data_IF_411210740041
#
_entry.id   IF_411210740041
#
_cell.length_a   1.000
_cell.length_b   1.000
_cell.length_c   1.000
_cell.angle_alpha   90.00
_cell.angle_beta   90.00
_cell.angle_gamma   90.00
#
_symmetry.space_group_name_H-M   'P 1'
#
loop_
_entity.id
_entity.type
_entity.pdbx_description
1 polymer ?
#
# COMPACT_ATOMS: atom_id res chain seq x y z
N UNK A 1 25.00 12.17 17.96
CA UNK A 1 24.52 13.61 17.44
C UNK A 1 24.07 13.18 16.30
N UNK A 2 22.77 13.20 16.26
CA UNK A 2 22.29 13.01 14.47
C UNK A 2 22.84 14.15 14.05
N UNK A 3 23.56 14.21 12.93
CA UNK A 3 24.19 15.10 12.06
C UNK A 3 23.28 15.12 11.08
N UNK A 4 22.49 16.42 10.53
CA UNK A 4 22.33 16.59 9.28
C UNK A 4 22.53 16.01 7.93
N UNK A 5 22.68 15.69 7.19
CA UNK A 5 23.23 15.08 5.95
C UNK A 5 24.20 13.72 5.77
N UNK A 6 23.81 13.12 7.44
CA UNK A 6 23.61 11.64 7.67
C UNK A 6 22.43 11.14 7.17
N UNK A 7 22.91 9.40 7.34
CA UNK A 7 21.40 8.16 7.48
C UNK A 7 21.13 8.12 8.24
N UNK A 8 19.24 8.74 8.62
CA UNK A 8 18.95 7.88 9.82
C UNK A 8 19.12 6.71 9.85
N UNK A 9 19.49 5.91 11.48
CA UNK A 9 19.83 4.57 11.55
C UNK A 9 18.34 4.04 11.80
N UNK A 10 18.60 2.97 10.90
CA UNK A 10 17.43 1.88 11.27
C UNK A 10 16.58 0.99 11.79
N UNK A 11 15.09 1.29 12.41
CA UNK A 11 14.74 0.38 13.07
C UNK A 11 13.31 -0.41 13.21
N UNK A 12 12.98 -1.12 13.96
CA UNK A 12 11.98 -1.53 14.05
C UNK A 12 10.95 -1.92 15.12
N UNK A 13 10.47 -0.91 15.60
CA UNK A 13 9.59 -1.23 17.21
C UNK A 13 8.30 -1.64 17.10
N UNK A 14 8.13 -2.26 18.14
CA UNK A 14 6.57 -2.68 18.72
C UNK A 14 5.82 -0.84 18.31
N UNK A 15 4.44 -0.92 17.80
CA UNK A 15 3.70 0.33 17.63
C UNK A 15 2.18 0.34 18.22
N UNK A 16 2.10 1.03 18.31
CA UNK A 16 0.42 1.69 18.10
C UNK A 16 0.19 2.71 16.75
N UNK A 17 -0.31 1.86 16.04
CA UNK A 17 -1.03 2.45 14.44
C UNK A 17 -2.63 1.96 14.17
N UNK A 18 -3.24 3.27 14.29
CA UNK A 18 -4.97 3.70 14.31
C UNK A 18 -5.60 3.02 15.74
N UNK A 19 -5.01 2.38 16.45
CA UNK A 19 -5.83 2.26 17.92
C UNK A 19 -5.33 0.90 17.73
N UNK A 20 -4.35 -0.34 16.69
CA UNK A 20 -4.18 -1.74 16.60
C UNK A 20 -2.86 -1.86 16.83
N UNK A 21 -1.91 -2.73 17.46
CA UNK A 21 -1.05 -3.06 17.77
C UNK A 21 -0.04 -3.78 16.35
N UNK A 22 0.97 -3.03 16.09
CA UNK A 22 1.82 -3.39 14.84
C UNK A 22 3.38 -3.46 15.07
N UNK A 23 4.38 -4.31 14.49
CA UNK A 23 5.32 -3.72 14.60
C UNK A 23 5.45 -2.40 13.03
N UNK A 24 6.67 -1.86 13.25
CA UNK A 24 6.88 -0.30 12.36
C UNK A 24 8.25 -0.40 12.03
N UNK A 25 8.79 -0.48 10.76
CA UNK A 25 9.85 -0.11 10.52
C UNK A 25 10.01 0.95 9.98
N UNK A 26 11.45 1.64 9.87
CA UNK A 26 11.70 2.79 9.55
C UNK A 26 11.32 2.56 7.66
N UNK A 27 12.25 1.95 7.41
CA UNK A 27 12.27 1.30 5.77
C UNK A 27 10.63 1.36 5.12
N UNK A 28 9.81 1.37 5.69
CA UNK A 28 8.05 0.99 5.58
C UNK A 28 7.57 2.25 4.86
N UNK A 29 8.24 3.68 5.29
CA UNK A 29 8.18 4.77 5.02
C UNK A 29 9.52 5.81 3.78
N UNK A 30 10.14 4.83 3.82
CA UNK A 30 11.46 5.33 2.61
C UNK A 30 11.36 5.18 1.41
N UNK A 31 11.21 5.80 0.50
CA UNK A 31 11.32 6.07 -1.11
C UNK A 31 9.51 6.37 -0.92
N UNK A 32 8.80 6.84 -0.02
CA UNK A 32 7.33 7.11 -0.06
C UNK A 32 7.41 8.68 0.66
N UNK A 33 7.77 9.00 1.57
CA UNK A 33 7.36 9.64 2.32
C UNK A 33 8.05 10.93 2.89
N UNK A 34 7.94 12.24 2.98
CA UNK A 34 9.15 12.45 4.30
C UNK A 34 8.78 12.32 5.84
N UNK A 35 9.75 11.73 6.86
CA UNK A 35 9.52 11.32 7.50
C UNK A 35 9.64 11.87 8.64
N UNK A 36 8.71 12.76 9.94
CA UNK A 36 9.45 13.53 11.13
C UNK A 36 9.21 12.37 12.22
N UNK A 37 10.27 11.96 12.65
CA UNK A 37 10.78 11.25 14.18
C UNK A 37 10.41 12.35 15.05
N UNK A 38 9.78 12.10 15.77
CA UNK A 38 9.48 12.58 17.49
C UNK A 38 9.53 12.26 18.52
N UNK A 39 10.98 12.20 18.98
CA UNK A 39 11.53 11.30 20.24
C UNK A 39 10.38 12.12 21.78
N UNK A 40 9.93 11.46 22.47
CA UNK A 40 9.46 12.22 23.73
C UNK A 40 9.84 11.61 24.77
N UNK A 41 9.96 12.35 26.39
CA UNK A 41 10.43 11.86 27.33
C UNK A 41 9.36 10.82 28.08
N UNK A 42 8.31 10.99 27.88
CA UNK A 42 6.88 9.68 28.54
C UNK A 42 6.12 10.29 28.37
N UNK A 43 4.87 9.21 27.71
CA UNK A 43 3.61 9.16 27.71
C UNK A 43 2.91 10.09 29.29
N UNK A 44 2.18 10.98 29.48
CA UNK A 44 1.59 11.75 30.25
C UNK A 44 2.32 12.60 30.94
N UNK A 45 3.67 13.06 30.47
CA UNK A 45 4.50 13.84 31.04
C UNK A 45 4.13 15.11 31.22
N UNK A 46 4.26 16.33 31.94
CA UNK A 46 4.34 17.31 32.85
C UNK A 46 4.30 18.36 31.81
N UNK A 47 4.47 18.19 30.49
CA UNK A 47 4.14 19.05 28.74
C UNK A 47 3.12 18.55 28.31
N UNK A 48 2.57 17.53 28.71
CA UNK A 48 0.78 17.76 28.27
C UNK A 48 -0.27 17.79 29.81
N UNK A 49 -1.58 18.49 29.34
CA UNK A 49 -1.83 19.23 30.10
C UNK A 49 -3.04 18.70 30.05
N UNK A 50 -4.62 18.87 30.64
CA UNK A 50 -5.85 18.31 30.40
C UNK A 50 -6.40 18.33 29.28
N UNK A 51 -6.06 19.07 28.23
CA UNK A 51 -6.80 19.89 26.93
C UNK A 51 -5.57 19.43 25.76
N UNK A 52 -4.36 19.54 25.91
CA UNK A 52 -3.26 18.90 24.76
C UNK A 52 -2.34 18.46 25.45
N UNK A 53 -1.53 18.13 24.65
CA UNK A 53 -0.28 17.01 24.34
C UNK A 53 0.78 18.04 23.68
N UNK A 54 2.09 17.31 23.84
CA UNK A 54 3.28 18.32 23.28
C UNK A 54 3.71 17.74 21.68
N UNK A 55 2.38 16.77 21.29
CA UNK A 55 2.48 15.86 20.32
C UNK A 55 1.45 16.59 19.29
N UNK A 56 0.31 17.26 19.89
CA UNK A 56 -0.41 17.76 18.93
C UNK A 56 0.07 19.04 18.13
N UNK A 57 1.26 19.43 18.52
CA UNK A 57 1.21 20.34 17.40
C UNK A 57 2.29 19.33 16.15
N UNK A 58 2.65 18.63 15.93
CA UNK A 58 3.04 18.04 14.72
C UNK A 58 1.68 16.88 14.60
N UNK A 59 0.62 16.99 14.84
CA UNK A 59 -0.39 16.38 14.39
C UNK A 59 -0.92 16.97 13.23
N UNK A 60 -0.88 18.43 13.11
CA UNK A 60 -0.85 18.95 11.88
C UNK A 60 -0.08 18.22 10.23
N UNK A 61 1.26 18.07 11.22
CA UNK A 61 1.68 16.79 9.86
C UNK A 61 1.20 15.93 9.01
N UNK A 62 -0.09 15.46 9.86
CA UNK A 62 -0.14 14.35 9.64
C UNK A 62 -1.41 14.51 8.39
N UNK A 63 -1.80 15.64 8.52
CA UNK A 63 -2.92 16.09 7.33
C UNK A 63 -2.19 16.22 6.10
N UNK A 64 -0.88 16.58 5.96
CA UNK A 64 -0.14 16.31 4.74
C UNK A 64 0.07 14.97 4.23
N UNK A 65 0.03 15.10 2.76
CA UNK A 65 -0.44 14.38 2.15
C UNK A 65 1.42 13.64 1.95
N UNK A 66 1.86 12.65 2.06
CA UNK A 66 3.67 12.04 1.70
C UNK A 66 4.30 13.02 2.88
N UNK A 67 3.79 12.68 4.09
CA UNK A 67 4.17 13.00 5.69
C UNK A 67 3.95 12.16 6.23
N UNK A 68 5.04 11.40 7.20
CA UNK A 68 4.66 10.57 8.29
C UNK A 68 5.23 11.20 9.59
N UNK A 69 4.68 10.92 10.73
CA UNK A 69 4.78 11.79 11.79
C UNK A 69 4.82 10.45 12.54
N UNK A 70 6.06 9.52 13.62
CA UNK A 70 6.49 8.80 14.23
C UNK A 70 6.51 9.33 15.47
N UNK A 71 5.77 9.19 16.58
CA UNK A 71 6.13 9.86 17.57
C UNK A 71 7.18 8.45 18.26
N UNK A 72 8.20 8.51 19.07
CA UNK A 72 9.18 7.22 20.07
C UNK A 72 8.92 7.97 20.99
N UNK A 73 8.84 6.73 22.33
CA UNK A 73 9.06 6.78 23.71
C UNK A 73 9.55 5.57 24.11
N UNK A 74 10.11 5.84 25.69
CA UNK A 74 10.43 4.27 26.16
C UNK A 74 9.04 3.81 26.68
N UNK A 75 8.03 4.50 26.77
CA UNK A 75 6.90 3.40 27.22
C UNK A 75 6.67 2.91 25.87
N UNK A 76 5.65 1.40 27.11
CA UNK A 76 4.80 0.62 26.77
C UNK A 76 3.71 0.90 25.26
N UNK A 77 3.51 0.61 24.28
CA UNK A 77 2.42 -0.02 23.42
C UNK A 77 0.95 0.14 24.53
N UNK A 78 0.98 -0.38 25.52
CA UNK A 78 -0.09 -0.24 26.77
C UNK A 78 -0.31 0.82 26.73
N UNK A 79 0.51 1.46 27.29
CA UNK A 79 0.70 3.42 27.68
C UNK A 79 0.22 4.33 26.47
N UNK A 80 1.00 3.84 25.71
CA UNK A 80 0.43 4.20 24.33
C UNK A 80 -1.08 4.80 24.02
N UNK A 81 -1.82 3.21 23.88
CA UNK A 81 -3.09 2.93 23.94
C UNK A 81 -3.85 4.00 24.56
N UNK A 82 -3.65 3.96 26.37
CA UNK A 82 -4.29 5.05 26.73
C UNK A 82 -3.78 6.48 26.63
N UNK A 83 -2.65 7.15 26.18
CA UNK A 83 -2.49 7.93 25.50
C UNK A 83 -2.97 8.62 24.21
N UNK A 84 -3.28 7.66 23.60
CA UNK A 84 -3.70 8.19 22.31
C UNK A 84 -5.26 8.37 22.63
N UNK A 85 -6.21 7.39 23.48
CA UNK A 85 -7.50 7.23 23.72
C UNK A 85 -7.46 8.76 24.20
N UNK A 86 -6.74 9.37 25.49
CA UNK A 86 -7.24 10.41 26.36
C UNK A 86 -6.57 11.68 25.72
N UNK A 87 -5.80 11.73 24.59
CA UNK A 87 -5.21 12.82 23.69
C UNK A 87 -5.33 12.56 22.14
N UNK A 88 -6.66 11.86 22.03
CA UNK A 88 -7.03 11.97 20.71
C UNK A 88 -6.23 11.89 19.06
N UNK A 89 -5.35 11.37 19.95
CA UNK A 89 -3.67 11.54 18.98
C UNK A 89 -4.33 10.45 17.63
N UNK A 90 -3.65 10.85 16.44
CA UNK A 90 -3.92 9.99 15.36
C UNK A 90 -1.90 9.51 14.72
N UNK A 91 -1.19 9.92 15.43
CA UNK A 91 -0.22 9.65 15.25
C UNK A 91 0.43 8.37 15.48
N UNK A 92 1.13 7.62 14.82
CA UNK A 92 1.58 6.37 15.39
C UNK A 92 2.92 6.49 16.35
N UNK A 93 2.43 5.23 17.59
CA UNK A 93 3.31 5.98 18.84
C UNK A 93 4.13 4.42 19.07
N UNK A 94 5.22 4.53 18.80
CA UNK A 94 6.24 3.44 18.67
C UNK A 94 7.32 3.19 20.13
N UNK A 95 7.54 1.93 20.50
CA UNK A 95 7.54 2.07 21.97
C UNK A 95 8.73 1.55 21.82
N UNK A 96 10.16 2.25 22.41
CA UNK A 96 11.48 2.03 22.22
C UNK A 96 11.64 1.58 23.67
N UNK A 97 11.29 0.50 24.71
CA UNK A 97 11.13 0.44 25.92
C UNK A 97 13.04 0.12 26.67
N UNK A 98 13.33 -0.56 25.15
CA UNK A 98 14.89 -0.64 25.73
C UNK A 98 16.24 0.51 25.45
N UNK A 99 15.44 1.40 24.92
CA UNK A 99 16.11 2.84 24.55
C UNK A 99 17.35 2.66 23.22
N UNK A 100 16.81 2.06 22.31
CA UNK A 100 18.00 1.38 21.77
C UNK A 100 18.64 2.29 20.82
N UNK A 101 16.76 2.73 20.31
CA UNK A 101 16.51 3.51 19.02
C UNK A 101 17.21 4.95 19.45
N UNK A 102 16.69 5.19 20.64
CA UNK A 102 17.21 6.61 21.71
C UNK A 102 18.59 6.90 21.30
N UNK A 103 19.37 5.41 21.93
CA UNK A 103 20.78 5.42 21.53
C UNK A 103 21.75 5.83 20.23
N UNK A 104 20.73 5.11 19.46
CA UNK A 104 21.01 5.23 17.89
C UNK A 104 21.35 6.38 17.32
N UNK A 105 20.66 7.65 17.79
CA UNK A 105 19.27 8.72 17.57
C UNK A 105 20.67 9.68 18.09
N UNK A 106 21.27 9.04 19.48
CA UNK A 106 22.12 9.74 20.14
C UNK A 106 20.98 11.33 21.02
N UNK A 107 20.09 10.77 21.69
CA UNK A 107 18.79 11.38 22.26
C UNK A 107 18.43 10.94 23.49
N UNK A 108 19.34 9.90 23.74
CA UNK A 108 19.35 9.34 25.52
C UNK A 108 20.48 9.95 26.43
N UNK A 109 19.48 10.46 27.67
CA UNK A 109 20.99 11.12 28.77
C UNK A 109 20.61 10.45 29.79
N UNK A 110 21.57 10.84 30.47
CA UNK A 110 21.67 10.10 32.13
C UNK A 110 21.72 11.47 32.95
N UNK A 111 20.59 11.90 33.88
CA UNK A 111 20.57 13.24 34.67
C UNK A 111 21.32 12.80 35.95
N UNK A 112 22.17 13.79 36.69
CA UNK A 112 22.17 13.61 38.16
C UNK A 112 21.91 13.05 38.90
N UNK A 113 21.39 12.27 39.06
CA UNK A 113 20.93 10.89 40.16
C UNK A 113 20.79 9.72 39.19
N UNK A 114 21.65 9.55 38.46
CA UNK A 114 21.99 8.66 37.21
C UNK A 114 20.72 7.56 36.43
N UNK A 115 19.26 8.26 36.52
CA UNK A 115 18.48 7.89 35.36
C UNK A 115 18.39 8.21 33.93
N UNK A 116 18.53 6.95 33.61
CA UNK A 116 18.32 7.00 31.94
C UNK A 116 17.31 8.02 31.64
N UNK A 117 17.42 8.63 30.67
CA UNK A 117 16.19 9.41 30.24
C UNK A 117 15.87 9.71 28.71
N UNK A 118 14.92 10.13 28.24
CA UNK A 118 14.90 10.40 26.59
C UNK A 118 15.09 11.74 26.18
N UNK A 119 15.78 12.75 25.76
CA UNK A 119 15.69 14.19 25.52
C UNK A 119 14.87 14.45 24.88
N UNK A 120 13.42 15.60 24.42
CA UNK A 120 12.75 15.49 23.64
C UNK A 120 13.11 16.10 21.99
N UNK A 121 13.50 15.26 21.31
CA UNK A 121 14.20 15.70 20.19
C UNK A 121 13.01 15.44 18.44
N UNK A 122 13.17 16.26 17.81
CA UNK A 122 12.31 15.80 16.21
C UNK A 122 13.76 15.90 15.50
N UNK A 123 13.12 15.05 14.70
CA UNK A 123 14.09 14.47 13.30
C UNK A 123 13.22 14.86 11.92
N UNK A 124 13.78 15.26 11.01
CA UNK A 124 13.04 15.07 9.47
C UNK A 124 13.94 14.08 8.50
N UNK A 125 13.50 13.41 7.93
CA UNK A 125 14.13 12.53 7.33
C UNK A 125 13.63 12.25 6.14
N UNK A 126 14.32 12.64 4.95
CA UNK A 126 13.81 12.49 3.12
C UNK A 126 13.27 10.77 3.08
N UNK A 127 12.90 11.05 1.87
CA UNK A 127 12.33 9.97 1.21
C UNK A 127 13.92 8.90 1.20
N UNK A 128 14.94 9.51 1.18
CA UNK A 128 16.24 8.63 0.80
C UNK A 128 16.94 7.81 2.46
N UNK A 129 16.13 8.56 3.06
CA UNK A 129 16.19 7.85 4.31
C UNK A 129 17.99 8.78 5.05
N UNK A 130 17.82 10.48 4.50
CA UNK A 130 18.83 11.19 4.69
C UNK A 130 18.13 11.98 6.11
N UNK A 131 18.67 12.60 7.12
CA UNK A 131 18.69 13.61 8.00
C UNK A 131 18.49 15.06 7.35
N UNK A 132 17.30 15.81 7.23
CA UNK A 132 17.70 17.15 6.73
C UNK A 132 17.46 17.98 8.07
N UNK A 133 16.87 17.76 9.01
CA UNK A 133 16.89 18.64 10.10
C UNK A 133 16.73 17.37 11.18
N UNK A 134 17.13 18.21 12.73
CA UNK A 134 17.69 17.75 13.95
C UNK A 134 17.44 18.70 14.63
N UNK A 135 16.86 18.51 15.77
CA UNK A 135 16.54 19.06 17.27
C UNK A 135 16.32 18.97 18.28
N UNK A 136 17.20 19.23 19.65
CA UNK A 136 16.76 18.36 20.61
C UNK A 136 16.97 19.45 21.76
N UNK A 137 16.24 18.59 22.74
CA UNK A 137 16.94 19.84 24.13
C UNK A 137 16.20 18.99 25.22
N UNK A 138 17.35 19.03 26.50
CA UNK A 138 16.96 18.42 27.51
C UNK A 138 15.48 19.25 28.39
N UNK A 139 15.18 20.03 28.06
CA UNK A 139 14.25 21.05 28.51
C UNK A 139 12.98 20.69 28.42
N UNK A 140 12.18 19.89 29.14
CA UNK A 140 10.55 18.94 28.85
C UNK A 140 9.80 19.99 28.19
N UNK A 141 9.73 21.18 28.52
CA UNK A 141 9.18 22.77 28.85
C UNK A 141 9.26 23.30 27.21
N UNK A 142 10.17 23.84 26.73
CA UNK A 142 10.86 23.86 25.69
C UNK A 142 10.29 22.28 24.46
N UNK A 143 9.47 23.23 23.33
CA UNK A 143 8.74 22.79 22.16
C UNK A 143 9.28 23.03 20.72
N UNK A 144 9.26 21.95 20.18
CA UNK A 144 9.74 22.07 18.64
C UNK A 144 9.62 23.14 17.92
N UNK A 145 10.34 23.36 17.16
CA UNK A 145 10.37 24.87 16.26
C UNK A 145 9.82 24.38 14.90
N UNK A 146 7.95 24.65 15.30
CA UNK A 146 7.38 24.32 14.10
C UNK A 146 7.55 24.69 12.69
N UNK A 147 8.05 26.30 12.46
CA UNK A 147 8.52 27.13 11.58
C UNK A 147 10.03 26.03 10.63
N UNK A 148 10.05 25.91 11.88
CA UNK A 148 11.94 25.13 11.21
C UNK A 148 11.70 24.12 10.46
N UNK A 149 10.55 22.99 11.24
CA UNK A 149 10.39 22.10 10.68
C UNK A 149 9.59 22.32 9.70
N UNK A 150 8.44 23.10 9.49
CA UNK A 150 7.84 23.21 7.80
C UNK A 150 8.93 23.85 6.95
N UNK A 151 9.88 24.35 7.28
CA UNK A 151 10.97 24.69 6.40
C UNK A 151 12.01 23.53 5.85
N UNK A 152 12.01 22.75 6.92
CA UNK A 152 13.03 21.49 6.10
C UNK A 152 12.24 20.71 6.08
N UNK A 153 10.71 20.47 6.00
CA UNK A 153 9.87 19.71 4.82
C UNK A 153 9.91 20.38 3.78
N UNK A 154 9.78 21.44 3.27
CA UNK A 154 9.88 22.19 1.98
C UNK A 154 10.85 21.85 1.44
N UNK A 155 12.04 22.20 2.06
CA UNK A 155 13.55 22.02 1.31
C UNK A 155 13.99 20.66 0.79
N UNK A 156 12.92 19.49 2.01
CA UNK A 156 13.26 17.87 1.56
C UNK A 156 12.23 17.91 0.05
N UNK A 157 11.56 18.52 -0.01
CA UNK A 157 10.46 18.33 -1.34
C UNK A 157 11.53 19.67 -2.41
N UNK A 158 11.26 19.17 -3.82
CA UNK A 158 11.69 19.94 -4.78
C UNK A 158 11.82 19.06 -5.74
N UNK A 159 12.64 19.98 -7.03
CA UNK A 159 12.98 19.69 -8.34
C UNK A 159 13.34 18.18 -8.53
N UNK A 160 14.74 17.82 -7.66
CA UNK A 160 15.56 16.40 -7.16
C UNK A 160 14.53 15.18 -6.60
N UNK A 161 13.52 15.51 -5.69
CA UNK A 161 12.68 14.35 -5.55
C UNK A 161 11.67 14.44 -6.07
N UNK A 162 11.04 15.34 -6.51
CA UNK A 162 10.35 14.86 -7.99
C UNK A 162 10.52 14.36 -8.96
N UNK A 163 11.56 14.42 -9.72
CA UNK A 163 12.23 13.80 -10.54
C UNK A 163 12.87 12.18 -9.97
N UNK A 164 13.02 12.23 -8.71
CA UNK A 164 13.35 10.88 -8.22
C UNK A 164 12.01 9.77 -8.02
N UNK A 165 10.80 10.80 -7.95
CA UNK A 165 9.47 10.42 -7.80
C UNK A 165 8.82 9.73 -9.32
N UNK A 166 9.75 10.56 -10.32
CA UNK A 166 9.47 10.72 -11.84
C UNK A 166 10.19 9.38 -11.88
N UNK A 167 11.96 8.94 -12.17
CA UNK A 167 12.03 7.64 -11.95
C UNK A 167 11.59 6.35 -11.72
N UNK A 168 11.15 5.78 -10.60
CA UNK A 168 10.47 5.12 -10.23
C UNK A 168 8.86 5.18 -11.01
N UNK A 169 8.62 5.98 -10.52
CA UNK A 169 7.54 6.11 -11.69
C UNK A 169 7.12 5.60 -13.41
N UNK A 170 8.15 5.98 -13.72
CA UNK A 170 8.95 5.47 -15.21
C UNK A 170 9.14 4.20 -15.47
N UNK A 171 9.94 3.74 -14.09
CA UNK A 171 9.82 2.29 -14.46
C UNK A 171 9.01 0.85 -14.33
N UNK A 172 7.50 1.91 -13.71
CA UNK A 172 6.37 1.06 -13.50
C UNK A 172 6.13 1.25 -14.92
N UNK A 173 5.90 2.42 -14.99
CA UNK A 173 4.92 2.67 -16.15
C UNK A 173 5.53 1.70 -17.65
N UNK A 174 7.12 1.70 -17.62
CA UNK A 174 7.62 1.04 -18.63
C UNK A 174 7.05 -0.54 -18.25
N UNK A 175 6.87 -1.35 -16.76
CA UNK A 175 6.33 -2.35 -17.03
C UNK A 175 5.13 -2.69 -17.63
N UNK A 176 4.46 -1.38 -16.93
CA UNK A 176 2.76 -1.14 -17.47
C UNK A 176 3.07 -1.73 -19.38
N UNK A 177 3.80 -0.81 -19.59
CA UNK A 177 3.91 -1.11 -20.97
C UNK A 177 3.86 -2.62 -21.87
N UNK A 178 4.82 -3.13 -21.35
CA UNK A 178 5.15 -4.03 -21.73
C UNK A 178 4.45 -5.21 -21.39
N UNK A 179 3.14 -5.23 -20.27
CA UNK A 179 2.21 -6.18 -19.68
C UNK A 179 1.12 -5.99 -20.99
N UNK A 180 0.87 -4.42 -21.14
CA UNK A 180 0.21 -4.12 -21.70
C UNK A 180 0.06 -4.48 -22.84
N UNK A 181 1.34 -5.05 -23.83
CA UNK A 181 1.72 -4.99 -25.02
C UNK A 181 1.30 -6.46 -25.33
N UNK A 182 2.13 -7.15 -24.46
CA UNK A 182 1.76 -8.68 -24.21
C UNK A 182 0.33 -9.32 -24.24
N UNK A 183 -0.60 -8.65 -23.34
CA UNK A 183 -1.94 -8.62 -23.26
C UNK A 183 -2.83 -8.39 -24.18
N UNK A 184 -2.52 -7.36 -25.07
CA UNK A 184 -2.92 -7.35 -26.62
C UNK A 184 -2.65 -7.93 -27.38
N UNK A 185 -1.84 -8.77 -27.42
CA UNK A 185 -1.40 -9.67 -28.51
C UNK A 185 -2.37 -10.87 -27.80
N UNK A 186 -1.99 -11.37 -26.77
CA UNK A 186 -2.42 -12.43 -26.53
C UNK A 186 -4.44 -12.71 -26.32
N UNK A 187 -4.61 -11.12 -26.61
CA UNK A 187 -6.16 -10.59 -26.57
C UNK A 187 -6.28 -10.94 -27.91
N UNK A 188 -5.94 -10.54 -29.04
CA UNK A 188 -5.97 -10.76 -30.85
C UNK A 188 -5.70 -12.11 -30.55
N UNK A 189 -5.12 -13.02 -30.06
CA UNK A 189 -5.30 -14.46 -30.28
C UNK A 189 -6.07 -14.82 -29.79
N UNK A 190 -7.17 -14.60 -29.32
CA UNK A 190 -7.71 -15.37 -28.16
C UNK A 190 -7.54 -16.08 -27.23
N UNK A 191 -6.67 -16.05 -26.57
CA UNK A 191 -5.79 -16.58 -25.41
C UNK A 191 -6.17 -16.22 -24.19
N UNK A 192 -7.72 -15.69 -24.10
CA UNK A 192 -8.33 -14.69 -22.77
C UNK A 192 -7.70 -14.95 -21.65
N UNK A 193 -7.71 -15.88 -21.46
CA UNK A 193 -7.01 -16.24 -19.50
C UNK A 193 -5.28 -15.82 -19.48
N UNK A 194 -5.02 -15.93 -20.41
CA UNK A 194 -3.27 -15.22 -20.73
C UNK A 194 -3.65 -13.77 -20.18
N UNK A 195 -4.32 -13.40 -21.40
CA UNK A 195 -4.69 -11.84 -21.84
C UNK A 195 -4.96 -10.99 -20.47
N UNK A 196 -5.90 -11.65 -19.91
CA UNK A 196 -6.45 -11.58 -18.59
C UNK A 196 -5.67 -11.40 -17.43
N UNK A 197 -4.71 -12.00 -17.35
CA UNK A 197 -3.69 -12.22 -16.02
C UNK A 197 -2.14 -10.99 -16.59
N UNK A 198 -2.17 -10.77 -18.02
CA UNK A 198 -1.77 -9.67 -18.37
C UNK A 198 -1.49 -8.31 -18.28
N UNK A 199 -3.36 -8.04 -18.84
CA UNK A 199 -4.04 -6.77 -18.22
C UNK A 199 -4.21 -6.34 -16.75
N UNK A 200 -4.22 -7.74 -15.86
CA UNK A 200 -4.44 -7.06 -14.53
C UNK A 200 -2.66 -6.73 -14.17
N UNK A 201 -1.89 -7.74 -14.46
CA UNK A 201 -0.27 -6.81 -14.35
C UNK A 201 -0.01 -5.33 -14.69
N UNK A 202 -0.52 -5.13 -15.76
CA UNK A 202 -0.77 -4.16 -16.80
C UNK A 202 -1.17 -2.72 -16.23
N UNK A 203 -2.34 -3.28 -15.57
CA UNK A 203 -3.24 -2.67 -14.44
C UNK A 203 -2.46 -1.51 -13.15
N UNK A 204 -1.83 -2.90 -12.63
CA UNK A 204 -1.40 -3.12 -11.73
C UNK A 204 0.01 -1.86 -11.26
N UNK A 205 0.41 -1.88 -12.73
CA UNK A 205 1.88 -1.22 -12.87
C UNK A 205 1.65 0.25 -13.15
N UNK A 206 0.57 0.50 -13.97
CA UNK A 206 0.13 1.60 -14.09
C UNK A 206 -0.97 2.46 -12.91
N UNK A 207 -0.93 1.61 -11.70
CA UNK A 207 -1.78 2.63 -10.98
C UNK A 207 -0.40 3.42 -10.20
N UNK A 208 0.77 2.00 -9.55
CA UNK A 208 1.45 2.47 -9.16
C UNK A 208 2.41 3.45 -9.94
N UNK A 209 2.61 3.48 -11.22
CA UNK A 209 3.27 4.50 -11.95
C UNK A 209 2.56 6.00 -11.69
N UNK A 210 1.33 6.15 -11.72
CA UNK A 210 0.46 6.99 -12.00
C UNK A 210 0.39 7.46 -10.47
N UNK A 211 0.30 6.92 -9.76
CA UNK A 211 0.68 7.42 -7.70
C UNK A 211 2.05 8.01 -7.86
N UNK A 212 3.20 7.49 -8.18
CA UNK A 212 4.24 8.11 -8.32
C UNK A 212 4.64 9.56 -9.28
N UNK A 213 4.03 9.23 -10.34
CA UNK A 213 4.05 10.70 -10.85
C UNK A 213 2.86 12.04 -10.39
N UNK A 214 2.01 11.49 -9.94
CA UNK A 214 1.21 12.59 -9.01
C UNK A 214 2.20 12.81 -7.99
N UNK A 215 3.13 12.24 -6.82
CA UNK A 215 3.67 12.66 -5.80
C UNK A 215 4.78 13.35 -6.39
N UNK A 216 5.59 13.39 -8.03
CA UNK A 216 5.91 14.02 -8.52
C UNK A 216 5.46 15.65 -9.26
N UNK A 217 4.19 15.48 -9.26
CA UNK A 217 3.76 16.50 -9.62
C UNK A 217 3.80 17.36 -7.76
N UNK A 218 3.52 16.91 -7.09
CA UNK A 218 3.80 17.59 -5.77
C UNK A 218 5.07 18.38 -5.03
N UNK A 219 5.85 17.65 -5.78
CA UNK A 219 7.54 18.24 -5.21
C UNK A 219 7.80 18.92 -5.97
N UNK A 220 7.72 19.03 -7.42
CA UNK A 220 8.20 20.05 -8.31
C UNK A 220 7.93 21.26 -8.34
N UNK A 221 8.90 22.34 -8.27
CA UNK A 221 9.09 23.15 -8.53
C UNK A 221 9.29 24.19 -9.28
N UNK A 222 10.18 23.81 -10.31
CA UNK A 222 10.48 24.03 -11.39
C UNK A 222 8.73 23.85 -12.43
N UNK A 223 8.24 25.01 -12.82
CA UNK A 223 7.09 24.64 -13.69
C UNK A 223 7.49 24.53 -14.92
N UNK A 224 8.16 24.56 -15.34
CA UNK A 224 8.51 24.16 -16.47
C UNK A 224 9.13 22.45 -16.68
N UNK A 225 8.66 21.38 -15.40
CA UNK A 225 8.74 20.39 -15.22
C UNK A 225 7.38 19.73 -14.79
N UNK A 226 6.77 20.77 -14.45
CA UNK A 226 5.19 20.51 -13.90
C UNK A 226 4.36 19.32 -15.09
N UNK A 227 4.20 20.40 -16.12
CA UNK A 227 3.65 19.45 -17.85
C UNK A 227 3.82 17.95 -17.42
N UNK A 228 5.15 17.84 -17.58
CA UNK A 228 5.96 16.52 -18.14
C UNK A 228 5.35 15.54 -16.78
N UNK A 229 5.79 15.92 -15.47
CA UNK A 229 4.72 15.30 -14.44
C UNK A 229 3.49 14.58 -14.81
N UNK A 230 2.92 16.21 -15.42
CA UNK A 230 1.37 16.06 -14.75
C UNK A 230 0.83 14.89 -16.04
N UNK A 231 1.34 15.12 -17.21
CA UNK A 231 1.27 14.54 -18.35
C UNK A 231 1.51 13.19 -18.02
N UNK A 232 2.48 12.81 -17.56
CA UNK A 232 2.95 11.33 -17.56
C UNK A 232 1.80 10.61 -16.22
N UNK A 233 1.06 11.47 -15.89
CA UNK A 233 0.10 10.62 -14.61
C UNK A 233 -1.15 10.63 -15.19
N UNK A 234 -1.55 11.54 -16.27
CA UNK A 234 -2.26 11.58 -16.84
C UNK A 234 -2.55 10.63 -17.72
N UNK A 235 -1.48 9.85 -18.37
CA UNK A 235 -1.45 8.64 -19.70
C UNK A 235 -1.78 7.67 -19.16
N UNK A 236 -0.64 7.58 -17.51
CA UNK A 236 -0.74 6.60 -17.07
C UNK A 236 -2.36 6.01 -16.05
N UNK A 237 -2.98 7.04 -15.58
CA UNK A 237 -4.33 6.73 -14.92
C UNK A 237 -4.76 6.83 -16.17
N UNK A 238 -4.95 6.74 -17.17
CA UNK A 238 -5.77 6.55 -18.67
C UNK A 238 -5.39 5.22 -18.81
N UNK A 239 -4.53 4.91 -19.58
CA UNK A 239 -3.98 3.24 -19.50
C UNK A 239 -4.44 2.51 -18.37
N UNK A 240 -4.00 2.81 -16.71
CA UNK A 240 -4.65 1.95 -16.06
C UNK A 240 -6.58 1.76 -16.03
N UNK A 241 -7.12 3.10 -16.70
CA UNK A 241 -8.50 2.50 -16.69
C UNK A 241 -9.22 1.49 -17.68
N UNK A 242 -8.10 1.58 -18.87
CA UNK A 242 -8.29 0.76 -20.11
C UNK A 242 -7.60 -0.65 -19.23
N UNK A 243 -6.78 -1.02 -18.99
CA UNK A 243 -6.37 -2.58 -18.62
C UNK A 243 -7.47 -2.69 -17.87
N UNK A 244 -8.41 -2.20 -16.70
CA UNK A 244 -9.23 -2.53 -15.66
C UNK A 244 -10.35 -3.16 -17.07
N UNK A 245 -10.75 -2.27 -17.78
CA UNK A 245 -11.82 -2.72 -18.61
C UNK A 245 -11.43 -3.73 -19.50
N UNK A 246 -10.31 -4.01 -19.64
CA UNK A 246 -9.73 -5.20 -20.85
C UNK A 246 -9.52 -6.43 -19.58
N UNK A 247 -9.50 -5.94 -18.22
CA UNK A 247 -9.43 -7.45 -17.40
C UNK A 247 -11.05 -7.88 -17.69
N UNK A 248 -11.63 -7.12 -17.26
CA UNK A 248 -12.95 -7.86 -17.78
C UNK A 248 -13.58 -8.32 -18.76
N UNK A 249 -13.56 -7.48 -20.32
CA UNK A 249 -13.54 -7.82 -20.85
C UNK A 249 -12.98 -9.65 -21.72
N UNK A 250 -11.58 -9.88 -21.20
CA UNK A 250 -11.15 -10.83 -21.23
C UNK A 250 -11.53 -12.08 -20.19
N UNK A 251 -12.31 -12.16 -19.13
CA UNK A 251 -12.83 -12.62 -18.12
C UNK A 251 -14.04 -12.83 -19.03
N UNK A 252 -14.91 -12.07 -19.74
CA UNK A 252 -16.34 -11.99 -20.23
C UNK A 252 -16.29 -12.86 -21.33
N UNK A 253 -15.16 -13.11 -22.26
CA UNK A 253 -14.70 -13.91 -23.21
C UNK A 253 -14.31 -15.31 -22.89
N UNK A 254 -13.66 -15.36 -21.65
CA UNK A 254 -13.02 -16.99 -21.16
C UNK A 254 -14.09 -17.09 -20.45
N UNK A 255 -15.31 -16.67 -20.13
CA UNK A 255 -16.83 -17.09 -19.52
C UNK A 255 -17.53 -17.67 -20.66
N UNK A 256 -17.54 -17.26 -21.97
CA UNK A 256 -18.45 -17.22 -23.16
C UNK A 256 -19.17 -16.45 -23.24
N UNK A 257 -18.79 -15.15 -22.45
CA UNK A 257 -20.13 -14.34 -22.97
C UNK A 257 -19.02 -12.85 -23.96
N UNK A 258 -19.94 -13.59 -24.92
CA UNK A 258 -18.95 -12.51 -25.89
C UNK A 258 -19.08 -11.39 -26.05
N UNK A 259 -20.67 -11.50 -26.02
CA UNK A 259 -21.92 -10.01 -26.65
C UNK A 259 -20.63 -8.86 -25.05
N UNK A 260 -20.97 -9.46 -23.84
CA UNK A 260 -20.51 -8.52 -22.58
C UNK A 260 -19.06 -7.90 -22.97
N UNK A 261 -18.41 -8.98 -23.27
CA UNK A 261 -16.69 -8.56 -23.68
C UNK A 261 -16.62 -7.85 -24.72
N UNK A 262 -17.71 -7.87 -25.80
CA UNK A 262 -17.20 -6.66 -26.88
C UNK A 262 -18.13 -5.34 -26.46
N UNK A 263 -18.79 -5.47 -25.52
CA UNK A 263 -19.33 -4.23 -24.68
C UNK A 263 -18.32 -3.31 -24.03
N UNK A 264 -17.61 -4.35 -23.17
CA UNK A 264 -16.50 -3.88 -22.75
C UNK A 264 -15.16 -3.68 -22.78
N UNK A 265 -15.02 -4.19 -23.96
CA UNK A 265 -14.07 -4.19 -25.14
C UNK A 265 -14.45 -2.46 -25.77
N UNK A 266 -15.62 -2.15 -26.24
CA UNK A 266 -15.67 -1.12 -26.87
C UNK A 266 -15.43 -0.27 -25.70
N UNK A 267 -16.18 0.31 -24.45
CA UNK A 267 -15.49 0.72 -23.46
C UNK A 267 -14.54 1.36 -22.82
N UNK A 268 -13.12 0.49 -23.20
CA UNK A 268 -12.05 0.78 -23.28
C UNK A 268 -11.35 1.36 -24.48
N UNK A 269 -12.03 1.54 -25.08
CA UNK A 269 -11.64 2.77 -26.02
C UNK A 269 -11.50 4.37 -25.94
N UNK A 270 -12.70 4.16 -24.83
CA UNK A 270 -12.43 6.45 -24.13
C UNK A 270 -11.28 6.31 -23.45
N UNK A 271 -11.20 5.49 -22.71
CA UNK A 271 -9.69 5.43 -21.73
C UNK A 271 -8.41 5.62 -22.92
N UNK A 272 -8.02 4.51 -23.71
CA UNK A 272 -7.19 4.27 -24.99
C UNK A 272 -7.38 5.67 -25.63
N UNK A 273 -8.32 6.06 -25.76
CA UNK A 273 -8.41 7.56 -26.46
C UNK A 273 -7.69 8.90 -25.77
N UNK A 274 -8.12 8.63 -24.69
CA UNK A 274 -7.55 9.80 -23.64
C UNK A 274 -5.84 9.67 -23.45
N UNK A 275 -5.17 8.19 -23.14
CA UNK A 275 -4.03 7.75 -23.12
C UNK A 275 -3.58 8.13 -24.39
N UNK A 276 -3.70 8.43 -25.51
CA UNK A 276 -2.95 9.00 -26.77
C UNK A 276 -2.95 10.65 -26.68
N UNK A 277 -3.82 10.78 -26.47
CA UNK A 277 -3.68 12.40 -26.36
C UNK A 277 -2.17 12.68 -25.52
N UNK A 278 -1.94 12.27 -24.79
CA UNK A 278 -0.68 12.48 -23.80
C UNK A 278 0.36 12.06 -24.14
N UNK A 279 1.72 12.79 -24.40
CA UNK A 279 2.90 12.35 -24.67
C UNK A 279 3.37 11.00 -23.80
N UNK A 280 4.02 10.10 -24.69
CA UNK A 280 5.02 9.13 -23.89
C UNK A 280 5.84 10.18 -22.90
N UNK A 281 5.54 9.48 -21.40
CA UNK A 281 6.92 9.41 -20.28
C UNK A 281 8.39 9.58 -21.07
N UNK A 282 8.91 11.17 -21.06
CA UNK A 282 10.30 11.10 -21.20
C UNK A 282 11.54 9.87 -20.44
N UNK A 283 11.83 9.25 -21.26
CA UNK A 283 13.46 8.75 -20.49
C UNK A 283 14.07 9.38 -19.82
N UNK A 284 14.20 8.95 -18.32
CA UNK A 284 14.45 9.60 -17.29
C UNK A 284 16.38 9.07 -17.19
N UNK A 285 16.85 8.47 -17.94
CA UNK A 285 18.39 8.07 -17.85
C UNK A 285 18.65 8.78 -19.19
N UNK A 286 18.08 9.27 -19.66
CA UNK A 286 18.23 10.24 -21.06
C UNK A 286 18.63 11.29 -20.73
N UNK A 287 18.50 12.10 -21.47
CA UNK A 287 18.78 13.80 -21.08
C UNK A 287 17.66 14.72 -20.45
N UNK A 288 17.95 15.07 -19.07
CA UNK A 288 17.34 15.79 -18.26
C UNK A 288 17.33 17.19 -17.58
N UNK A 289 16.67 17.88 -17.82
CA UNK A 289 15.27 17.66 -18.34
C UNK A 289 15.29 18.02 -20.32
N UNK A 290 13.99 17.19 -20.71
CA UNK A 290 14.21 16.78 -21.85
C UNK A 290 13.96 18.52 -22.69
N UNK A 291 14.54 18.64 -24.17
CA UNK A 291 14.50 19.60 -24.81
C UNK A 291 12.84 19.84 -25.33
N UNK A 292 12.28 21.14 -25.04
CA UNK A 292 11.05 21.29 -25.87
C UNK A 292 11.09 20.85 -27.03
N UNK A 293 11.55 20.66 -27.44
CA UNK A 293 11.47 20.17 -29.07
C UNK A 293 11.20 18.93 -29.04
N UNK A 294 12.01 18.02 -28.12
CA UNK A 294 12.03 16.61 -27.89
C UNK A 294 10.33 15.96 -27.23
N UNK A 295 10.03 17.25 -26.41
CA UNK A 295 8.57 16.62 -26.34
C UNK A 295 7.04 16.64 -27.32
N UNK A 296 7.81 17.42 -28.33
CA UNK A 296 7.11 17.80 -29.54
C UNK A 296 6.41 16.79 -30.46
N UNK A 297 7.74 16.02 -30.23
CA UNK A 297 7.93 14.71 -31.62
C UNK A 297 7.38 13.76 -31.01
N UNK A 298 7.08 13.27 -29.65
CA UNK A 298 6.12 12.35 -29.19
C UNK A 298 4.63 12.25 -29.22
N UNK A 299 3.73 13.45 -29.78
CA UNK A 299 2.70 13.77 -30.22
C UNK A 299 1.78 12.97 -30.12
N UNK A 300 0.78 12.79 -30.03
CA UNK A 300 -0.49 11.80 -30.06
C UNK A 300 -0.73 10.68 -31.55
N UNK A 301 -0.52 9.90 -31.16
CA UNK A 301 -0.74 8.55 -32.94
C UNK A 301 -2.11 8.51 -32.35
N UNK A 302 -2.47 8.70 -33.73
CA UNK A 302 -3.87 8.35 -33.89
C UNK A 302 -4.69 6.89 -34.26
N UNK A 303 -4.48 6.23 -34.49
CA UNK A 303 -4.67 4.29 -35.12
C UNK A 303 -5.64 3.70 -33.21
N UNK A 304 -6.26 3.22 -33.65
CA UNK A 304 -6.67 1.82 -32.87
C UNK A 304 -5.59 1.39 -32.21
N UNK A 305 -5.78 0.80 -31.35
CA UNK A 305 -4.78 0.29 -30.35
C UNK A 305 -5.21 -0.93 -30.72
N UNK A 306 -6.56 -1.25 -30.42
CA UNK A 306 -6.72 -2.83 -30.41
C UNK A 306 -7.31 -3.57 -31.55
N UNK A 307 -6.95 -5.04 -31.48
CA UNK A 307 -6.94 -5.48 -32.93
C UNK A 307 -8.28 -6.25 -33.33
N UNK A 308 -8.19 -5.33 -34.63
CA UNK A 308 -10.16 -5.72 -35.15
C UNK A 308 -10.05 -6.99 -35.34
N UNK A 309 -11.35 -7.89 -34.47
CA UNK A 309 -11.48 -8.77 -35.17
C UNK A 309 -12.48 -9.33 -36.14
N UNK A 310 -12.32 -8.42 -37.53
CA UNK A 310 -12.48 -8.38 -38.71
C UNK A 310 -11.69 -9.11 -39.84
N UNK A 311 -10.79 -9.40 -39.31
CA UNK A 311 -9.59 -10.64 -39.65
C UNK A 311 -10.41 -11.92 -39.78
N UNK A 312 -11.03 -12.99 -41.04
CA UNK A 312 -12.04 -13.73 -40.52
C UNK A 312 -11.52 -14.91 -39.96
N UNK A 313 -11.83 -15.04 -38.80
CA UNK A 313 -12.38 -16.42 -37.82
C UNK A 313 -12.95 -17.29 -38.75
N UNK A 314 -12.68 -18.08 -39.54
CA UNK A 314 -13.58 -19.01 -40.26
C UNK A 314 -13.89 -20.28 -39.02
N UNK A 315 -15.13 -19.88 -38.52
CA UNK A 315 -15.90 -20.96 -37.46
C UNK A 315 -16.61 -21.95 -38.44
N UNK A 316 -16.71 -22.32 -39.51
CA UNK A 316 -16.71 -23.32 -40.19
C UNK A 316 -15.50 -24.60 -39.98
N UNK A 317 -16.00 -25.52 -38.63
CA UNK A 317 -15.30 -26.68 -38.67
C UNK A 317 -16.36 -27.64 -39.53
N UNK A 318 -16.47 -27.96 -41.08
CA UNK A 318 -17.16 -28.30 -41.32
C UNK A 318 -15.97 -29.62 -41.19
N UNK A 319 -16.51 -30.58 -40.44
CA UNK A 319 -15.24 -32.30 -40.60
C UNK A 319 -16.31 -32.87 -41.28
N UNK A 320 -16.19 -32.73 -42.73
CA UNK A 320 -16.32 -34.01 -43.79
C UNK A 320 -15.82 -35.51 -43.49
N UNK A 321 -16.70 -36.16 -42.94
CA UNK A 321 -16.29 -37.46 -42.25
C UNK A 321 -16.83 -38.15 -43.61
N UNK A 322 -15.26 -38.72 -44.29
CA UNK A 322 -15.62 -40.00 -45.02
C UNK A 322 -16.36 -40.22 -46.44
N UNK A 323 -15.40 -39.38 -47.50
CA UNK A 323 -15.86 -40.27 -48.79
C UNK A 323 -14.59 -40.40 -49.35
N UNK A 324 -14.32 -42.06 -48.36
CA UNK A 324 -13.25 -42.80 -49.43
C UNK A 324 -13.46 -44.34 -48.92
N UNK A 325 -14.47 -44.98 -49.44
CA UNK A 325 -14.39 -46.37 -49.86
C UNK A 325 -15.41 -46.84 -50.70
N UNK A 326 -14.98 -47.12 -51.65
CA UNK A 326 -15.48 -47.87 -53.14
C UNK A 326 -15.91 -49.02 -52.86
N UNK A 327 -17.20 -49.70 -53.46
CA UNK A 327 -16.92 -51.03 -54.33
C UNK A 327 -16.77 -52.46 -53.75
N UNK A 328 -17.87 -53.02 -52.99
CA UNK A 328 -18.37 -54.30 -53.78
C UNK A 328 -19.57 -54.85 -52.94
N UNK A 329 -20.89 -54.69 -53.66
CA UNK A 329 -21.49 -56.02 -53.38
C UNK A 329 -22.58 -56.15 -52.54
N UNK A 330 -23.94 -56.55 -53.32
CA UNK A 330 -25.33 -57.19 -52.92
C UNK A 330 -25.62 -57.34 -52.33
N UNK A 331 -26.93 -56.98 -52.02
CA UNK A 331 -27.91 -57.40 -52.41
C UNK A 331 -29.25 -58.10 -50.69
N UNK A 332 -30.25 -57.50 -50.86
CA UNK A 332 -31.38 -58.09 -49.58
C UNK A 332 -31.37 -57.87 -48.22
N UNK A 333 -32.42 -57.97 -47.17
CA UNK A 333 -33.24 -57.23 -47.80
C UNK A 333 -34.27 -57.23 -46.35
N UNK A 334 -35.41 -56.56 -46.15
CA UNK A 334 -36.49 -56.24 -45.36
C UNK A 334 -36.96 -56.15 -43.91
N UNK A 335 -37.24 -55.65 -43.33
CA UNK A 335 -38.42 -55.49 -42.31
C UNK A 335 -37.85 -56.10 -40.69
N UNK A 336 -38.26 -54.82 -39.90
CA UNK A 336 -38.61 -54.76 -38.79
C UNK A 336 -38.91 -55.30 -37.82
N UNK A 337 -39.26 -55.03 -36.87
CA UNK A 337 -39.83 -55.44 -35.29
C UNK A 337 -38.92 -55.61 -34.19
N UNK A 338 -38.91 -54.72 -33.13
CA UNK A 338 -39.66 -55.29 -31.75
C UNK A 338 -38.56 -56.36 -31.00
N UNK A 339 -37.69 -55.50 -29.58
CA UNK A 339 -37.79 -56.11 -28.34
C UNK A 339 -37.88 -57.29 -28.07
N UNK A 340 -36.18 -57.69 -27.15
CA UNK A 340 -36.62 -57.74 -25.65
C UNK A 340 -35.41 -57.91 -24.99
N UNK A 341 -35.54 -57.55 -23.79
CA UNK A 341 -34.26 -57.89 -22.59
C UNK A 341 -34.68 -59.29 -22.21
N UNK A 342 -34.13 -60.14 -21.27
CA UNK A 342 -32.96 -59.66 -20.22
C UNK A 342 -32.33 -60.71 -20.01
N UNK A 343 -31.04 -60.55 -19.34
CA UNK A 343 -30.59 -61.24 -18.20
C UNK A 343 -28.95 -61.76 -17.88
N UNK A 344 -28.18 -60.88 -17.11
CA UNK A 344 -27.09 -61.56 -16.46
C UNK A 344 -27.39 -63.03 -16.04
N UNK A 345 -25.93 -63.40 -16.05
CA UNK A 345 -25.28 -62.75 -14.48
C UNK A 345 -23.21 -62.96 -14.68
N UNK A 346 -23.04 -62.36 -13.95
CA UNK A 346 -21.01 -62.34 -13.17
C UNK A 346 -21.14 -63.46 -12.95
N UNK A 347 -19.74 -63.86 -12.04
CA UNK A 347 -18.90 -62.33 -11.96
C UNK A 347 -17.29 -62.78 -12.36
N UNK A 348 -16.65 -61.78 -12.15
CA UNK A 348 -15.38 -61.60 -11.04
C UNK A 348 -14.11 -60.83 -11.44
N UNK A 349 -13.44 -60.46 -10.47
CA UNK A 349 -12.22 -58.94 -10.53
C UNK A 349 -10.73 -59.73 -10.84
N UNK A 350 -10.08 -58.69 -11.20
CA UNK A 350 -8.70 -58.38 -10.71
C UNK A 350 -8.26 -57.43 -11.63
N UNK A 351 -7.73 -56.24 -10.72
CA UNK A 351 -6.45 -55.16 -10.69
C UNK A 351 -5.77 -55.30 -11.39
N UNK A 352 -4.66 -54.97 -11.91
CA UNK A 352 -3.60 -54.65 -11.71
C UNK A 352 -2.68 -53.32 -13.21
N UNK A 353 -2.72 -52.03 -12.72
CA UNK A 353 -2.21 -50.96 -13.78
C UNK A 353 -0.33 -51.46 -13.66
N UNK A 354 -0.25 -51.01 -14.90
CA UNK A 354 1.00 -51.31 -14.76
C UNK A 354 1.91 -50.57 -15.86
N UNK A 355 2.60 -49.49 -15.79
CA UNK A 355 4.20 -49.21 -16.27
C UNK A 355 4.52 -48.62 -17.66
N UNK A 356 4.35 -47.17 -17.64
CA UNK A 356 5.67 -46.69 -18.07
C UNK A 356 6.25 -46.54 -19.58
N UNK A 357 6.89 -45.71 -19.83
CA UNK A 357 7.50 -44.93 -20.91
C UNK A 357 7.05 -43.97 -22.07
N UNK A 358 7.38 -43.01 -22.30
CA UNK A 358 8.71 -42.68 -22.20
C UNK A 358 9.43 -42.15 -23.41
N UNK A 359 10.49 -40.95 -23.58
CA UNK A 359 11.65 -40.45 -24.66
C UNK A 359 10.58 -39.79 -25.68
N UNK A 360 11.21 -38.57 -26.56
CA UNK A 360 12.32 -37.78 -26.17
C UNK A 360 11.89 -36.87 -27.63
N UNK A 361 13.09 -35.71 -26.99
CA UNK A 361 13.85 -34.92 -28.49
C UNK A 361 12.94 -34.06 -29.23
N UNK A 362 12.86 -33.18 -29.73
CA UNK A 362 14.30 -32.67 -30.16
C UNK A 362 14.48 -31.08 -30.54
N UNK A 363 15.93 -30.36 -30.09
CA UNK A 363 16.21 -28.82 -30.27
C UNK A 363 15.83 -28.83 -31.99
N UNK A 364 15.56 -27.73 -32.15
CA UNK A 364 16.10 -26.63 -33.25
C UNK A 364 16.17 -24.85 -32.89
N UNK A 365 17.34 -24.85 -32.92
CA UNK A 365 17.52 -23.23 -32.34
C UNK A 365 17.59 -22.24 -33.80
N UNK A 366 17.09 -20.73 -33.36
CA UNK A 366 17.78 -20.13 -34.62
C UNK A 366 17.90 -19.02 -34.69
N UNK A 367 18.86 -18.37 -34.50
CA UNK A 367 19.72 -17.21 -34.29
C UNK A 367 18.89 -16.08 -35.13
N UNK A 368 18.42 -14.50 -34.87
CA UNK A 368 18.50 -13.72 -35.40
C UNK A 368 18.36 -12.23 -34.32
N UNK A 369 19.84 -11.55 -35.13
CA UNK A 369 20.76 -10.52 -34.54
C UNK A 369 19.66 -8.79 -34.73
N UNK A 370 19.92 -8.15 -33.90
CA UNK A 370 19.61 -6.62 -34.50
C UNK A 370 18.55 -6.08 -34.12
N UNK A 371 18.45 -5.69 -32.68
CA UNK A 371 17.98 -4.32 -32.84
C UNK A 371 17.10 -3.72 -31.46
N UNK A 372 17.97 -3.22 -30.09
CA UNK A 372 16.73 -2.47 -29.22
C UNK A 372 17.81 -2.10 -28.35
N UNK A 373 17.96 -0.79 -27.80
CA UNK A 373 18.43 -0.24 -26.87
C UNK A 373 17.52 -0.66 -25.82
N UNK A 374 17.76 -2.02 -25.13
CA UNK A 374 16.86 -2.46 -23.87
C UNK A 374 18.49 -2.91 -23.52
N UNK A 375 17.90 -2.15 -22.06
CA UNK A 375 19.10 -2.72 -20.87
C UNK A 375 19.02 -4.40 -21.20
N UNK A 376 20.53 -4.99 -21.33
CA UNK A 376 20.25 -6.42 -21.69
C UNK A 376 20.51 -6.83 -20.66
N UNK A 377 20.32 -8.46 -20.04
CA UNK A 377 20.33 -9.08 -18.98
C UNK A 377 21.37 -9.01 -17.93
N UNK A 378 22.30 -8.61 -18.63
CA UNK A 378 23.67 -8.88 -17.84
C UNK A 378 23.66 -7.40 -17.07
N UNK A 379 23.35 -6.23 -17.68
CA UNK A 379 23.01 -4.50 -17.20
C UNK A 379 22.27 -4.76 -16.07
N UNK A 380 20.77 -5.30 -16.52
CA UNK A 380 19.82 -5.50 -15.29
C UNK A 380 20.39 -6.29 -13.90
N UNK A 381 21.69 -7.52 -14.29
CA UNK A 381 21.36 -7.93 -13.19
C UNK A 381 22.75 -7.35 -12.57
N UNK A 382 23.42 -6.32 -13.30
CA UNK A 382 24.82 -5.47 -13.02
C UNK A 382 23.82 -4.58 -11.50
N UNK A 383 22.40 -4.07 -12.43
CA UNK A 383 21.69 -2.87 -11.61
C UNK A 383 20.86 -3.65 -10.44
N UNK A 384 20.97 -4.25 -10.42
CA UNK A 384 19.83 -6.02 -9.43
C UNK A 384 21.19 -5.95 -8.29
N UNK A 385 22.71 -6.36 -8.36
CA UNK A 385 23.58 -6.48 -7.94
C UNK A 385 24.22 -5.13 -7.08
N UNK A 386 24.03 -4.09 -7.67
CA UNK A 386 24.18 -2.54 -7.00
C UNK A 386 23.39 -2.61 -5.90
N UNK A 387 21.74 -2.82 -6.25
CA UNK A 387 20.82 -2.58 -5.20
C UNK A 387 20.72 -3.72 -4.25
N UNK A 388 21.41 -4.83 -4.46
CA UNK A 388 21.47 -5.96 -3.59
C UNK A 388 22.25 -5.07 -2.52
N UNK A 389 23.94 -5.05 -2.93
CA UNK A 389 24.91 -4.43 -2.11
C UNK A 389 24.68 -3.35 -1.19
N UNK A 390 23.50 -2.12 -2.40
CA UNK A 390 23.07 -1.47 -0.77
C UNK A 390 21.60 -1.68 0.18
N UNK A 391 21.16 -3.15 -0.21
CA UNK A 391 20.41 -3.62 0.84
C UNK A 391 20.91 -4.08 2.23
N UNK A 392 19.95 -3.68 3.31
CA UNK A 392 20.25 -3.75 4.53
C UNK A 392 20.50 -5.48 4.93
N UNK A 393 20.25 -6.43 4.40
CA UNK A 393 20.16 -7.96 4.62
C UNK A 393 21.40 -8.53 4.17
N UNK A 394 22.57 -7.69 3.80
CA UNK A 394 23.88 -8.52 3.92
C UNK A 394 24.58 -9.06 4.87
N UNK A 395 24.01 -10.35 5.28
CA UNK A 395 24.53 -11.22 6.30
C UNK A 395 26.69 -11.01 6.04
N UNK A 396 26.91 -10.71 7.49
CA UNK A 396 29.00 -10.18 7.48
C UNK A 396 29.04 -12.07 7.22
N UNK A 397 30.40 -12.13 6.67
CA UNK A 397 30.52 -13.66 6.69
C UNK A 397 31.23 -13.95 7.86
N UNK A 398 30.95 -15.03 8.46
CA UNK A 398 30.65 -16.00 9.85
C UNK A 398 32.39 -16.33 9.91
N UNK A 399 32.65 -14.81 10.91
CA UNK A 399 34.20 -15.37 11.94
C UNK A 399 33.58 -16.60 12.62
N UNK A 400 34.64 -17.41 13.01
CA UNK A 400 34.42 -18.79 14.22
C UNK A 400 34.84 -17.69 15.37
N UNK A 401 34.05 -17.62 16.00
CA UNK A 401 33.97 -18.02 17.73
C UNK A 401 34.00 -19.29 18.66
N UNK A 402 35.15 -19.51 19.04
CA UNK A 402 34.82 -20.90 19.67
C UNK A 402 34.17 -20.90 20.86
N UNK A 403 33.96 -21.84 20.87
CA UNK A 403 32.95 -22.60 22.51
C UNK A 403 33.54 -22.90 23.76
N UNK A 404 32.91 -22.54 24.80
CA UNK A 404 33.42 -22.77 26.03
C UNK A 404 32.07 -22.54 27.09
N UNK A 405 31.86 -23.20 27.92
CA UNK A 405 30.54 -24.17 28.22
C UNK A 405 29.69 -23.30 29.28
N UNK A 406 28.35 -23.18 29.04
CA UNK A 406 27.54 -22.89 30.13
C UNK A 406 27.94 -23.48 31.54
N UNK A 407 27.62 -22.47 32.97
CA UNK A 407 27.54 -23.76 34.00
C UNK A 407 26.04 -23.05 34.53
N UNK A 408 25.01 -24.34 34.38
CA UNK A 408 23.73 -23.78 35.47
C UNK A 408 24.10 -23.10 36.86
N UNK A 409 23.39 -22.31 37.17
CA UNK A 409 23.14 -21.36 38.50
C UNK A 409 21.48 -21.99 38.92
N UNK A 410 21.99 -22.58 40.27
CA UNK A 410 20.19 -23.39 41.20
C UNK A 410 19.57 -22.28 41.85
N UNK A 411 18.26 -22.82 41.12
CA UNK A 411 17.30 -21.96 42.29
C UNK A 411 17.08 -22.83 44.25
N UNK A 412 16.60 -22.35 44.94
CA UNK A 412 16.38 -22.89 46.68
C UNK A 412 15.06 -23.25 46.46
N UNK A 413 14.94 -24.45 47.26
CA UNK A 413 13.80 -25.14 47.37
C UNK A 413 12.83 -24.30 48.41
N UNK A 414 11.20 -24.70 48.43
CA UNK A 414 10.06 -24.45 49.25
C UNK A 414 10.43 -25.24 50.21
N UNK A 415 10.17 -24.28 51.42
CA UNK A 415 9.46 -25.38 52.86
C UNK A 415 8.07 -24.75 53.52
N UNK A 416 7.45 -26.33 53.02
CA UNK A 416 6.51 -26.41 53.93
C UNK A 416 6.01 -27.10 55.36
N UNK A 417 5.77 -26.69 56.02
CA UNK A 417 5.39 -27.44 57.74
C UNK A 417 4.67 -26.43 58.40
N UNK A 418 3.47 -27.18 58.60
CA UNK A 418 2.32 -27.02 59.73
C UNK A 418 2.32 -27.32 60.92
N UNK A 419 1.62 -26.41 61.47
CA UNK A 419 0.23 -26.61 62.02
C UNK A 419 0.01 -26.65 63.95
N UNK A 420 -1.19 -26.54 64.02
CA UNK A 420 -1.68 -26.28 65.62
C UNK A 420 -2.30 -25.06 65.97
N UNK A 421 -3.65 -25.19 65.78
CA UNK A 421 -4.68 -24.81 67.08
C UNK A 421 -5.28 -23.81 67.74
N UNK A 422 -6.13 -23.05 67.40
CA UNK A 422 -7.82 -23.03 68.21
C UNK A 422 -7.99 -22.50 68.92
N UNK A 423 -9.69 -22.11 69.10
CA UNK A 423 -10.26 -21.56 70.23
C UNK A 423 -10.82 -20.53 69.99
N UNK A 424 -11.55 -19.66 69.23
CA UNK A 424 -13.03 -19.09 69.81
C UNK A 424 -12.88 -18.16 71.53
N UNK A 425 -13.59 -17.39 71.28
CA UNK A 425 -14.75 -16.80 72.14
C UNK A 425 -15.47 -15.19 72.39
N UNK A 426 -16.51 -15.15 71.31
CA UNK A 426 -17.73 -14.05 72.67
C UNK A 426 -16.84 -13.31 72.99
N UNK A 427 -18.33 -12.09 73.21
CA UNK A 427 -19.31 -11.24 72.75
C UNK A 427 -19.66 -10.40 73.35
N UNK A 428 -20.47 -9.00 72.99
CA UNK A 428 -21.21 -8.19 73.60
C UNK A 428 -20.58 -6.51 73.33
N UNK A 429 -21.88 -5.56 72.67
CA UNK A 429 -23.07 -5.29 72.62
C UNK A 429 -23.14 -3.64 73.60
N UNK A 430 -24.09 -3.18 72.51
CA UNK A 430 -24.69 -1.95 72.51
C UNK A 430 -24.89 -1.05 71.50
N UNK A 431 -26.00 -1.44 71.08
CA UNK A 431 -27.35 -1.24 71.01
C UNK A 431 -27.36 0.68 70.63
N UNK A 432 -28.39 1.40 70.38
CA UNK A 432 -29.83 1.53 70.20
C UNK A 432 -29.95 2.55 68.82
N UNK A 433 -31.17 1.98 68.45
CA UNK A 433 -32.57 2.71 67.66
C UNK A 433 -32.57 3.56 66.83
N UNK A 434 -33.15 3.64 65.31
CA UNK A 434 -34.24 3.16 65.30
C UNK A 434 -34.94 3.48 65.00
N UNK A 435 -36.28 2.79 63.72
CA UNK A 435 -37.37 3.26 62.98
C UNK A 435 -37.39 4.06 61.52
N UNK A 436 -37.62 3.57 60.78
CA UNK A 436 -38.92 2.73 59.90
C UNK A 436 -40.46 3.77 59.71
N UNK A 437 -40.71 4.21 58.17
CA UNK A 437 -42.06 3.58 57.97
C UNK A 437 -42.51 4.36 56.18
N UNK A 438 -42.74 3.61 55.33
CA UNK A 438 -43.88 3.00 54.26
C UNK A 438 -45.08 4.47 53.97
N UNK A 439 -45.07 4.50 52.80
CA UNK A 439 -46.84 4.86 52.25
C UNK A 439 -46.55 6.02 51.47
N UNK A 440 -46.33 5.95 50.06
CA UNK A 440 -47.52 5.76 49.23
C UNK A 440 -48.47 6.76 49.01
N UNK A 441 -48.38 7.39 47.88
CA UNK A 441 -49.57 7.45 46.79
C UNK A 441 -49.75 7.93 45.26
N UNK A 442 -50.28 8.03 44.55
CA UNK A 442 -50.81 8.22 43.03
C UNK A 442 -51.33 9.97 42.66
N UNK A 443 -50.98 9.96 41.59
CA UNK A 443 -51.84 10.71 41.26
C UNK A 443 -51.60 10.88 39.63
N UNK A 444 -52.56 10.34 38.47
CA UNK A 444 -52.15 11.15 36.97
C UNK A 444 -52.58 12.24 36.51
N UNK A 445 -51.72 12.39 34.90
CA UNK A 445 -52.96 14.02 34.12
C UNK A 445 -51.60 13.90 33.37
N UNK A 446 -52.42 13.63 32.04
CA UNK A 446 -52.10 13.95 30.37
C UNK A 446 -52.58 15.82 30.47
N UNK A 447 -51.76 15.71 29.32
CA UNK A 447 -53.05 15.96 27.98
C UNK A 447 -52.16 17.51 27.40
N UNK A 448 -52.10 17.65 26.09
CA UNK A 448 -52.45 18.24 24.84
C UNK A 448 -51.45 19.75 25.07
N UNK A 449 -50.78 20.17 23.98
CA UNK A 449 -50.66 20.78 23.12
C UNK A 449 -51.51 22.45 23.13
N UNK A 450 -50.82 23.44 22.49
CA UNK A 450 -50.83 24.46 21.62
C UNK A 450 -50.17 25.36 21.22
N UNK A 451 -49.75 25.93 20.26
CA UNK A 451 -49.34 26.84 19.52
C UNK A 451 -49.53 28.10 20.00
N UNK A 452 -48.43 29.12 18.82
CA UNK A 452 -48.20 30.12 18.86
C UNK A 452 -47.19 30.85 19.02
N UNK A 453 -46.01 31.43 18.18
CA UNK A 453 -45.54 32.19 17.10
C UNK A 453 -45.58 33.75 17.05
N UNK A 454 -44.55 34.24 16.75
CA UNK A 454 -44.15 35.72 16.50
C UNK A 454 -42.56 35.83 17.03
N UNK A 455 -41.58 36.57 16.94
CA UNK A 455 -41.40 37.27 15.67
C UNK A 455 -39.31 37.41 16.08
N UNK A 456 -38.80 37.22 15.50
CA UNK A 456 -37.73 37.87 14.74
C UNK A 456 -36.75 37.64 13.81
N UNK A 457 -36.30 38.22 12.46
CA UNK A 457 -35.81 38.06 11.62
C UNK A 457 -34.20 37.71 11.31
N UNK A 458 -33.77 37.24 10.30
CA UNK A 458 -32.18 37.16 10.04
C UNK A 458 -31.43 38.40 9.32
N UNK A 459 -30.25 38.32 9.88
CA UNK A 459 -29.64 39.61 9.51
C UNK A 459 -28.34 38.79 7.94
N UNK A 460 -29.04 39.55 7.25
CA UNK A 460 -28.68 39.39 5.24
C UNK A 460 -27.07 40.14 5.86
N UNK A 461 -26.37 38.77 5.02
CA UNK A 461 -25.35 39.85 4.46
C UNK A 461 -25.06 39.80 2.89
N UNK A 462 -25.10 40.48 2.83
CA UNK A 462 -25.19 40.94 1.39
C UNK A 462 -24.10 40.46 -0.28
N UNK A 463 -24.78 39.71 -0.80
CA UNK A 463 -24.11 39.36 -2.09
C UNK A 463 -23.66 40.69 -2.69
N UNK A 464 -22.14 40.72 -3.63
CA UNK A 464 -21.80 41.37 -4.08
C UNK A 464 -21.05 40.89 -5.39
N UNK A 465 -21.69 40.66 -6.95
CA UNK A 465 -20.97 40.63 -7.98
C UNK A 465 -21.80 40.73 -8.63
N UNK A 466 -21.80 41.42 -10.04
CA UNK A 466 -20.60 41.48 -10.79
C UNK A 466 -20.46 42.95 -11.99
N UNK A 467 -19.09 42.56 -12.66
CA UNK A 467 -18.75 43.34 -14.00
C UNK A 467 -19.80 43.85 -14.32
N UNK A 468 -19.32 45.54 -15.07
CA UNK A 468 -18.87 46.62 -15.93
C UNK A 468 -18.12 47.28 -15.74
N UNK A 469 -17.20 47.69 -16.83
CA UNK A 469 -16.78 48.67 -17.35
C UNK A 469 -17.87 49.90 -17.55
N UNK A 470 -17.50 51.28 -18.69
CA UNK A 470 -16.16 51.86 -19.47
C UNK A 470 -15.73 52.69 -19.31
N UNK A 471 -14.41 53.11 -19.15
CA UNK A 471 -13.91 54.39 -20.13
C UNK A 471 -14.42 55.79 -19.57
N UNK A 472 -13.28 56.83 -19.50
CA UNK A 472 -13.22 57.97 -19.88
C UNK A 472 -12.08 58.55 -19.03
N UNK A 473 -10.65 58.72 -19.76
CA UNK A 473 -10.05 60.48 -19.53
C UNK A 473 -8.95 60.02 -18.37
#
# INVERSE_FOLDING_TARGET
>A
MLSVGGRAPTFELPALVDGERRRVALSEFLGEDVIILAFYPADFNPACDADSCDLDELDLFTMQKDVTVLGISPDSVYSHRAFAERYDLKIPLLADTAGEVAERYDVAFVDDIGQRLLERAVAVVDHDGVVQYTWSTSDLTELPRVEELKDAIADTGGDDTAFARYRVGHAHYTEGRRAFTAAMGEFGDSEWMLAQSDFQRAREAFDAASDQFDTAVRFVDDPALEPIYDGSKAKASALWQAADWLVAAASAYAGGSGAEGQTLRDDAEGPLETARTYAEPPDPDERWPPERTDLAKSGPETSSILPDESEEIDTALDVDIDDAVASDGDGTGASDESANQPSDPEPAAAEADGTANGDAATETGGENEDGEGGIDDDELAEIQAELAANSPDAEPPAEAVTEAPTAMVDAPPAASAEDDGDASRDSEAGTDTGKTRDGESDSDGDDESVSESGDDAPAELELTDPTEGPDDE
#
